data_IF_397313349335
#
_entry.id   IF_397313349335
#
_cell.length_a   1.000
_cell.length_b   1.000
_cell.length_c   1.000
_cell.angle_alpha   90.00
_cell.angle_beta   90.00
_cell.angle_gamma   90.00
#
_symmetry.space_group_name_H-M   'P 1'
#
loop_
_entity.id
_entity.type
_entity.pdbx_description
1 polymer ?
#
# COMPACT_ATOMS: atom_id res chain seq x y z
N UNK A 1 -29.09 -27.05 -2.94
CA UNK A 1 -27.52 -27.55 -3.91
C UNK A 1 -26.64 -27.61 -3.05
N UNK A 2 -26.07 -28.57 -2.96
CA UNK A 2 -25.10 -28.66 -2.25
C UNK A 2 -23.09 -28.44 -2.44
N UNK A 3 -22.41 -27.72 -2.10
CA UNK A 3 -20.87 -28.36 -2.39
C UNK A 3 -20.35 -28.50 -1.56
N UNK A 4 -19.28 -29.54 -2.04
CA UNK A 4 -18.40 -31.06 -1.59
C UNK A 4 -17.89 -30.41 0.19
N UNK A 5 -17.88 -30.57 0.83
CA UNK A 5 -17.00 -30.27 2.16
C UNK A 5 -15.66 -31.18 2.03
N UNK A 6 -14.75 -30.74 1.35
CA UNK A 6 -13.61 -31.05 0.86
C UNK A 6 -12.48 -30.34 2.06
N UNK A 7 -11.95 -31.26 3.33
CA UNK A 7 -10.88 -30.33 4.20
C UNK A 7 -9.86 -30.20 3.51
N UNK A 8 -9.41 -29.40 3.06
CA UNK A 8 -8.29 -28.41 2.83
C UNK A 8 -8.30 -27.11 3.40
N UNK A 9 -7.39 -27.50 4.66
CA UNK A 9 -6.71 -25.73 5.18
C UNK A 9 -5.63 -25.45 3.97
N UNK A 10 -6.26 -24.48 3.05
CA UNK A 10 -5.51 -24.12 2.08
C UNK A 10 -5.45 -22.48 2.73
N UNK A 11 -3.83 -22.69 3.02
CA UNK A 11 -3.24 -21.56 3.51
C UNK A 11 -3.15 -19.77 2.80
N UNK A 12 -4.01 -19.64 2.58
CA UNK A 12 -4.12 -17.87 1.43
C UNK A 12 -2.71 -17.72 1.72
N UNK A 13 -2.05 -17.44 0.71
CA UNK A 13 -0.65 -17.32 0.77
C UNK A 13 -0.87 -15.39 0.63
N UNK A 14 -1.02 -14.41 1.13
CA UNK A 14 -1.87 -12.62 0.86
C UNK A 14 -0.82 -12.28 -0.23
N UNK A 15 -0.75 -12.84 -1.20
CA UNK A 15 0.19 -12.04 -2.09
C UNK A 15 -0.09 -10.61 -2.14
N UNK A 16 -1.07 -10.08 -1.96
CA UNK A 16 -1.17 -8.58 -2.19
C UNK A 16 -1.13 -7.75 -0.60
N UNK A 17 -0.75 -8.62 0.41
CA UNK A 17 -0.86 -7.93 1.47
C UNK A 17 -2.11 -7.33 2.14
N UNK A 18 -2.03 -6.53 3.08
CA UNK A 18 -3.60 -6.04 3.92
C UNK A 18 -3.41 -4.73 2.94
N UNK A 19 -4.39 -5.06 2.37
CA UNK A 19 -5.19 -3.87 1.82
C UNK A 19 -5.68 -2.61 2.40
N UNK A 20 -6.20 -2.95 3.78
CA UNK A 20 -6.46 -1.51 4.65
C UNK A 20 -5.51 -0.99 5.33
N UNK A 21 -4.29 -1.39 5.66
CA UNK A 21 -3.53 -0.52 5.64
C UNK A 21 -2.76 -0.06 4.77
N UNK A 22 -2.32 -0.41 3.82
CA UNK A 22 -2.04 0.00 2.36
C UNK A 22 -2.74 1.12 2.00
N UNK A 23 -4.34 0.75 2.10
CA UNK A 23 -5.51 2.11 1.93
C UNK A 23 -4.81 3.45 2.26
N UNK A 24 -4.49 3.04 4.24
CA UNK A 24 -4.09 3.92 5.10
C UNK A 24 -3.26 4.69 4.87
N UNK A 25 -1.89 3.78 4.50
CA UNK A 25 -0.48 4.68 4.46
C UNK A 25 -0.17 5.66 3.11
N UNK A 26 -1.08 5.14 1.92
CA UNK A 26 -1.99 5.61 0.74
C UNK A 26 -2.59 7.17 1.15
N UNK A 27 -3.53 7.36 1.77
CA UNK A 27 -3.95 8.32 2.55
C UNK A 27 -3.39 9.33 3.26
N UNK A 28 -1.98 8.54 3.99
CA UNK A 28 -1.16 9.90 4.92
C UNK A 28 -0.51 10.30 4.04
N UNK A 29 0.17 9.62 3.06
CA UNK A 29 1.45 9.80 1.96
C UNK A 29 0.46 11.22 1.36
N UNK A 30 -0.59 11.37 0.87
CA UNK A 30 -1.45 11.90 -0.15
C UNK A 30 -1.91 13.12 1.03
N UNK A 31 -1.88 12.82 1.70
CA UNK A 31 -2.40 14.48 3.19
C UNK A 31 -1.16 15.34 3.30
N UNK A 32 0.11 14.17 3.52
CA UNK A 32 1.23 15.08 3.70
C UNK A 32 1.81 15.71 2.72
N UNK A 33 2.20 15.30 1.20
CA UNK A 33 2.44 15.76 0.14
C UNK A 33 1.52 16.97 0.21
N UNK A 34 -0.02 16.74 0.86
CA UNK A 34 -0.29 18.05 0.66
C UNK A 34 -0.26 19.83 1.66
N UNK A 35 -0.11 18.88 2.52
CA UNK A 35 -0.15 20.02 3.89
C UNK A 35 1.18 20.22 4.50
N UNK A 36 2.47 19.42 4.31
CA UNK A 36 3.73 19.23 4.90
C UNK A 36 4.61 19.68 3.83
N UNK A 37 5.15 21.19 3.73
CA UNK A 37 6.24 21.11 2.82
C UNK A 37 7.51 20.59 2.88
N UNK A 38 7.89 20.07 4.09
CA UNK A 38 8.91 19.23 4.26
C UNK A 38 8.79 17.74 3.65
N UNK A 39 7.90 17.45 3.21
CA UNK A 39 7.16 16.14 2.79
C UNK A 39 7.51 16.46 1.35
N UNK A 40 7.25 17.53 0.77
CA UNK A 40 6.99 18.31 -0.42
C UNK A 40 8.77 18.08 -1.26
N UNK A 41 9.17 18.84 0.04
CA UNK A 41 10.66 18.93 -0.98
C UNK A 41 11.67 17.63 -0.64
N UNK A 42 11.27 16.64 0.50
CA UNK A 42 11.84 15.25 0.57
C UNK A 42 11.28 14.37 -1.43
N UNK A 43 9.88 14.58 -1.00
CA UNK A 43 9.71 13.59 -2.78
C UNK A 43 10.34 14.70 -3.48
N UNK A 44 10.20 15.71 -3.95
CA UNK A 44 10.83 16.79 -4.95
C UNK A 44 12.39 15.60 -5.29
N UNK A 45 13.36 15.94 -4.04
CA UNK A 45 14.49 15.55 -4.05
C UNK A 45 14.83 13.94 -4.51
N UNK A 46 13.68 13.16 -4.19
CA UNK A 46 13.45 11.76 -4.31
C UNK A 46 13.32 11.48 -5.93
N UNK A 47 12.48 12.23 -6.16
CA UNK A 47 11.80 11.84 -8.26
C UNK A 47 12.94 12.29 -8.77
N UNK A 48 14.01 13.38 -8.72
CA UNK A 48 14.96 13.68 -9.28
C UNK A 48 16.14 12.97 -9.20
N UNK A 49 16.49 11.80 -7.66
CA UNK A 49 16.95 10.64 -7.32
C UNK A 49 16.83 9.53 -8.53
N UNK A 50 15.93 9.72 -9.45
CA UNK A 50 15.21 8.61 -10.30
C UNK A 50 14.97 7.20 -9.77
N UNK A 51 14.57 7.46 -8.39
CA UNK A 51 13.82 6.64 -7.70
C UNK A 51 12.31 6.51 -8.05
N UNK A 52 11.93 5.55 -8.32
CA UNK A 52 10.51 5.73 -8.30
C UNK A 52 9.26 6.05 -7.31
N UNK A 53 8.37 7.18 -7.11
CA UNK A 53 7.65 7.39 -6.39
C UNK A 53 6.65 6.12 -5.54
N UNK A 54 6.83 5.71 -4.46
CA UNK A 54 6.21 4.62 -3.96
C UNK A 54 4.39 4.72 -3.90
#
# INVERSE_FOLDING_TARGET
>A
MEYSSGRRRTRRLNYGGDRQANAVLHRIVFTRLRHDPRTRAYYERRTQEGRDPP
#
